data_IF_091132267250
#
_entry.id   IF_091132267250
#
_cell.length_a   1.000
_cell.length_b   1.000
_cell.length_c   1.000
_cell.angle_alpha   90.00
_cell.angle_beta   90.00
_cell.angle_gamma   90.00
#
_symmetry.space_group_name_H-M   'P 1'
#
loop_
_entity.id
_entity.type
_entity.pdbx_description
1 polymer ?
#
# COMPACT_ATOMS: atom_id res chain seq x y z
N UNK A 1 -37.81 -13.78 -22.13
CA UNK A 1 -36.96 -14.67 -20.64
C UNK A 1 -36.08 -15.09 -20.89
N UNK A 2 -34.84 -14.28 -20.92
CA UNK A 2 -33.45 -14.69 -20.59
C UNK A 2 -32.84 -14.20 -19.51
N UNK A 3 -32.60 -16.11 -19.13
CA UNK A 3 -32.07 -16.21 -17.82
C UNK A 3 -30.56 -15.85 -17.55
N UNK A 4 -30.06 -15.02 -16.93
CA UNK A 4 -28.54 -14.71 -16.44
C UNK A 4 -28.37 -15.80 -15.54
N UNK A 5 -27.70 -16.49 -16.48
CA UNK A 5 -26.89 -17.53 -15.14
C UNK A 5 -25.42 -16.23 -14.74
N UNK A 6 -26.00 -16.18 -13.41
CA UNK A 6 -24.74 -15.77 -12.04
C UNK A 6 -23.86 -16.98 -11.91
N UNK A 7 -23.06 -17.13 -13.15
CA UNK A 7 -21.57 -18.60 -13.01
C UNK A 7 -20.35 -18.02 -13.19
N UNK A 8 -20.21 -17.04 -13.12
CA UNK A 8 -18.46 -16.89 -13.26
C UNK A 8 -17.80 -17.07 -11.93
N UNK A 9 -16.99 -18.37 -11.74
CA UNK A 9 -16.06 -17.98 -10.83
C UNK A 9 -15.32 -17.11 -10.95
N UNK A 10 -14.99 -16.36 -10.42
CA UNK A 10 -14.27 -15.10 -10.62
C UNK A 10 -12.54 -15.57 -10.20
N UNK A 11 -11.92 -16.00 -11.08
CA UNK A 11 -10.47 -16.61 -10.81
C UNK A 11 -9.75 -15.51 -10.49
N UNK A 12 -9.46 -15.66 -9.72
CA UNK A 12 -8.18 -14.63 -9.05
C UNK A 12 -7.17 -14.31 -10.55
N UNK A 13 -6.97 -12.92 -10.86
CA UNK A 13 -5.98 -13.09 -11.84
C UNK A 13 -4.69 -13.46 -11.44
N UNK A 14 -4.15 -14.07 -12.50
CA UNK A 14 -2.86 -15.03 -12.51
C UNK A 14 -1.47 -14.42 -12.10
N UNK A 15 -1.29 -13.30 -12.03
CA UNK A 15 -0.41 -12.17 -11.43
C UNK A 15 -0.67 -12.59 -10.00
N UNK A 16 -2.05 -12.70 -9.12
CA UNK A 16 -2.41 -12.72 -7.82
C UNK A 16 -2.06 -14.07 -7.27
N UNK A 17 -2.14 -14.92 -8.21
CA UNK A 17 -2.11 -16.23 -7.72
C UNK A 17 -0.99 -16.88 -7.37
N UNK A 18 0.07 -16.58 -7.73
CA UNK A 18 1.30 -16.84 -6.84
C UNK A 18 2.25 -15.83 -6.17
N UNK A 19 1.54 -15.15 -5.70
CA UNK A 19 2.36 -14.21 -4.81
C UNK A 19 1.51 -13.67 -3.83
N UNK A 20 2.26 -13.66 -2.01
CA UNK A 20 1.52 -12.91 -1.59
C UNK A 20 0.86 -11.75 -1.61
N UNK A 21 -0.31 -11.20 -1.13
CA UNK A 21 -1.43 -10.19 -0.96
C UNK A 21 -1.85 -9.94 -0.02
N UNK A 22 -1.27 -8.00 -0.54
CA UNK A 22 -1.56 -7.69 1.29
C UNK A 22 -2.36 -6.70 0.97
N UNK A 23 -3.54 -6.78 1.78
CA UNK A 23 -5.13 -5.45 2.13
C UNK A 23 -4.47 -4.73 2.99
N UNK A 24 -5.01 -3.06 2.70
CA UNK A 24 -4.46 -1.88 3.17
C UNK A 24 -5.86 -1.03 3.13
N UNK A 25 -6.67 -1.24 4.67
CA UNK A 25 -7.36 -0.16 4.32
C UNK A 25 -8.17 0.81 5.61
N UNK A 26 -8.93 1.36 5.49
CA UNK A 26 -9.12 2.44 7.10
C UNK A 26 -7.94 3.63 6.56
N UNK A 27 -7.42 3.82 5.91
CA UNK A 27 -6.08 5.00 5.32
C UNK A 27 -6.75 6.08 5.18
N UNK A 28 -6.10 7.32 5.72
CA UNK A 28 -6.47 8.29 5.71
C UNK A 28 -6.11 9.21 4.41
N UNK A 29 -4.81 8.60 3.53
CA UNK A 29 -4.80 8.52 2.47
C UNK A 29 -5.54 7.53 1.71
N UNK A 30 -6.35 7.68 1.02
CA UNK A 30 -7.43 6.97 0.23
C UNK A 30 -7.24 6.11 -0.81
N UNK A 31 -5.75 6.50 -1.54
CA UNK A 31 -4.93 6.04 -2.42
C UNK A 31 -3.99 4.97 -1.78
N UNK A 32 -3.97 4.85 -0.29
CA UNK A 32 -3.06 3.93 -0.06
C UNK A 32 -3.94 2.57 -0.09
N UNK A 33 -5.43 2.93 0.63
CA UNK A 33 -6.16 1.71 0.55
C UNK A 33 -6.22 0.57 -0.64
N UNK A 34 -6.03 -0.21 -0.87
CA UNK A 34 -6.23 -1.42 -2.05
C UNK A 34 -5.59 -2.78 -1.13
N UNK A 35 -5.16 -3.22 -2.51
CA UNK A 35 -4.37 -4.65 -2.87
C UNK A 35 -2.99 -4.20 -3.27
N UNK A 36 -1.86 -4.82 -2.26
CA UNK A 36 -0.60 -5.24 -2.73
C UNK A 36 -0.56 -6.45 -3.18
N UNK A 37 0.88 -6.04 -4.01
CA UNK A 37 1.00 -7.49 -4.61
C UNK A 37 2.77 -7.66 -4.48
N UNK A 38 2.83 -8.83 -3.49
CA UNK A 38 4.34 -9.06 -3.85
C UNK A 38 5.29 -9.00 -4.70
N UNK A 39 6.67 -8.08 -5.04
CA UNK A 39 7.47 -8.12 -5.82
C UNK A 39 8.57 -9.53 -5.55
N UNK A 40 8.78 -9.93 -6.89
CA UNK A 40 10.14 -11.21 -6.39
C UNK A 40 11.21 -10.81 -6.59
N UNK A 41 11.62 -8.97 -6.25
CA UNK A 41 12.91 -8.60 -5.93
C UNK A 41 12.20 -7.38 -4.96
N UNK A 42 12.75 -6.69 -3.86
CA UNK A 42 12.75 -5.99 -3.13
C UNK A 42 12.47 -4.22 -3.92
N UNK A 43 11.54 -4.04 -3.57
CA UNK A 43 11.35 -2.46 -4.32
C UNK A 43 12.53 -1.46 -4.14
N UNK A 44 13.11 -1.83 -2.81
CA UNK A 44 14.24 -1.36 -1.79
C UNK A 44 15.07 -2.38 -1.63
N UNK A 45 16.50 -2.29 -2.19
CA UNK A 45 17.32 -2.98 -1.50
C UNK A 45 17.51 -2.94 0.18
N UNK A 46 17.18 -4.86 0.57
CA UNK A 46 17.41 -4.50 2.32
C UNK A 46 18.40 -5.90 2.39
N UNK A 47 19.05 -5.53 3.28
CA UNK A 47 19.84 -6.77 3.72
C UNK A 47 19.38 -7.90 4.83
N UNK A 48 18.10 -7.34 5.55
CA UNK A 48 16.92 -8.06 6.16
C UNK A 48 16.43 -9.35 5.42
N UNK A 49 16.26 -9.42 3.84
CA UNK A 49 15.48 -10.18 3.44
C UNK A 49 13.87 -9.74 3.35
N UNK A 50 13.64 -8.70 3.67
CA UNK A 50 12.08 -8.37 3.66
C UNK A 50 11.66 -8.25 2.68
N UNK A 51 10.41 -8.43 2.34
CA UNK A 51 9.89 -8.51 0.61
C UNK A 51 9.52 -7.03 0.81
N UNK A 52 8.75 -6.71 -0.56
CA UNK A 52 8.31 -5.84 -0.75
C UNK A 52 7.29 -6.26 -1.52
N UNK A 53 6.09 -4.83 -1.23
CA UNK A 53 4.61 -5.11 -2.25
C UNK A 53 4.27 -3.71 -2.82
N UNK A 54 3.70 -3.89 -4.00
CA UNK A 54 3.60 -2.78 -4.90
C UNK A 54 1.81 -2.98 -5.09
N UNK A 55 1.22 -1.78 -4.97
CA UNK A 55 -0.18 -1.34 -5.25
C UNK A 55 -0.79 -2.02 -6.63
N UNK A 56 -1.62 -2.72 -6.79
CA UNK A 56 -2.38 -3.36 -7.79
C UNK A 56 -2.91 -2.66 -8.72
N UNK A 57 -3.18 -1.93 -8.32
CA UNK A 57 -4.33 -0.42 -8.93
C UNK A 57 -3.96 0.69 -9.81
N UNK A 58 -4.37 1.07 -10.24
CA UNK A 58 -4.20 2.48 -10.89
C UNK A 58 -4.17 3.44 -9.75
N UNK A 59 -3.08 4.14 -9.58
CA UNK A 59 -2.63 5.36 -8.92
C UNK A 59 -2.54 6.79 -9.78
N UNK A 60 -2.92 7.69 -9.26
CA UNK A 60 -3.13 9.13 -9.44
C UNK A 60 -1.38 9.26 -10.17
N UNK A 61 -1.35 10.13 -11.17
CA UNK A 61 0.03 10.44 -12.07
C UNK A 61 1.08 9.18 -12.74
N UNK A 62 0.43 7.86 -12.24
CA UNK A 62 0.71 6.40 -12.55
C UNK A 62 1.51 6.47 -11.27
N UNK A 63 2.35 7.03 -10.33
CA UNK A 63 2.86 6.68 -9.68
C UNK A 63 2.95 5.09 -7.98
N UNK A 64 3.93 4.71 -8.15
CA UNK A 64 4.11 3.33 -8.02
C UNK A 64 3.56 3.57 -6.10
N UNK A 65 2.72 2.90 -5.81
CA UNK A 65 2.34 3.10 -4.23
C UNK A 65 3.46 1.54 -3.40
N UNK A 66 3.89 2.06 -2.90
CA UNK A 66 5.09 1.02 -2.47
C UNK A 66 5.02 0.37 -0.73
N UNK A 67 4.70 -0.77 -0.19
CA UNK A 67 4.87 -1.45 0.82
C UNK A 67 6.51 -2.04 1.15
N UNK A 68 7.18 -1.18 2.20
CA UNK A 68 8.63 -1.57 1.37
C UNK A 68 9.23 -1.33 3.28
N UNK A 69 10.47 -2.53 3.33
CA UNK A 69 11.65 -2.34 4.62
C UNK A 69 12.30 -1.50 4.46
N UNK A 70 12.68 -0.58 5.49
CA UNK A 70 14.03 0.01 5.55
C UNK A 70 14.97 -0.59 6.79
N UNK A 71 15.65 -0.88 6.17
CA UNK A 71 17.23 -1.42 7.26
C UNK A 71 17.19 -0.42 8.82
N UNK A 72 17.69 0.84 8.24
CA UNK A 72 18.39 2.15 8.59
C UNK A 72 17.57 2.67 9.91
N UNK A 73 16.47 2.33 9.85
CA UNK A 73 15.06 2.57 10.95
C UNK A 73 14.14 1.68 11.05
N UNK A 74 14.89 0.40 10.67
CA UNK A 74 14.45 -0.92 11.31
C UNK A 74 12.64 -0.93 11.26
N UNK A 75 12.14 -0.89 10.56
CA UNK A 75 10.56 0.06 10.16
C UNK A 75 9.90 -0.30 8.69
N UNK A 76 8.70 -0.69 8.91
CA UNK A 76 7.64 -0.70 7.51
C UNK A 76 7.50 0.65 7.11
N UNK A 77 7.55 0.61 5.87
CA UNK A 77 6.54 1.97 5.24
C UNK A 77 6.22 1.66 4.13
N UNK A 78 4.84 2.75 3.89
CA UNK A 78 4.07 2.89 2.99
C UNK A 78 4.15 4.15 2.32
N UNK A 79 4.21 4.12 1.36
CA UNK A 79 4.63 5.86 0.20
C UNK A 79 4.64 5.46 -1.02
N UNK A 80 4.22 6.63 -1.75
CA UNK A 80 4.33 6.91 -3.06
C UNK A 80 5.96 7.53 -3.36
N UNK A 81 5.91 6.52 -5.01
CA UNK A 81 7.48 6.74 -5.82
C UNK A 81 6.77 7.07 -7.01
N UNK A 82 7.24 8.78 -7.40
CA UNK A 82 6.53 9.07 -8.62
C UNK A 82 7.67 8.72 -9.96
N UNK A 83 6.72 8.65 -11.17
CA UNK A 83 7.67 7.76 -12.32
C UNK A 83 9.13 8.98 -12.73
N UNK A 84 10.22 8.00 -12.89
CA UNK A 84 11.06 8.93 -12.82
C UNK A 84 11.65 10.42 -13.77
N UNK A 85 10.25 10.11 -14.78
CA UNK A 85 10.14 11.41 -15.41
C UNK A 85 9.56 12.94 -14.95
N UNK A 86 9.02 12.87 -14.16
CA UNK A 86 8.65 13.23 -12.90
C UNK A 86 9.35 14.48 -11.66
N UNK A 87 10.49 15.09 -12.13
CA UNK A 87 11.72 15.16 -11.03
C UNK A 87 11.00 16.01 -10.09
N UNK A 88 10.17 16.94 -10.16
CA UNK A 88 9.10 17.66 -9.29
C UNK A 88 8.29 16.85 -7.88
N UNK A 89 8.48 16.05 -8.38
CA UNK A 89 7.61 15.20 -7.14
C UNK A 89 8.96 14.25 -6.00
N UNK A 90 8.91 14.69 -4.98
CA UNK A 90 9.62 13.65 -3.94
C UNK A 90 9.37 12.87 -3.56
N UNK A 91 9.57 11.39 -3.69
CA UNK A 91 9.21 10.18 -2.65
C UNK A 91 8.64 10.60 -1.72
N UNK A 92 7.31 10.36 -1.21
CA UNK A 92 6.82 10.75 -0.46
C UNK A 92 6.10 9.41 0.97
N UNK A 93 6.74 9.52 2.07
CA UNK A 93 6.40 8.06 3.16
C UNK A 93 5.55 8.80 3.35
N UNK A 94 4.45 7.52 3.91
CA UNK A 94 2.88 8.07 4.05
C UNK A 94 2.44 7.31 5.63
N UNK A 95 2.81 6.43 5.10
CA UNK A 95 2.66 5.80 7.21
C UNK A 95 4.39 4.59 7.37
N UNK A 96 4.43 4.96 8.60
CA UNK A 96 5.30 3.93 8.92
C UNK A 96 5.43 2.76 9.91
N UNK A 97 5.49 2.17 9.97
CA UNK A 97 5.55 0.89 11.45
C UNK A 97 6.81 0.36 11.76
N UNK A 98 7.01 0.65 13.44
CA UNK A 98 8.38 0.19 14.13
C UNK A 98 7.92 -0.23 15.31
N UNK A 99 9.08 -0.73 16.03
CA UNK A 99 9.02 -0.80 17.13
C UNK A 99 8.75 0.36 18.36
N UNK A 100 8.84 1.50 18.02
CA UNK A 100 8.58 2.95 18.44
C UNK A 100 7.09 3.33 18.13
N UNK A 101 6.59 2.68 17.19
CA UNK A 101 5.12 3.31 16.93
C UNK A 101 3.94 1.82 17.82
N UNK A 102 4.89 1.06 18.09
CA UNK A 102 4.04 -0.28 19.19
C UNK A 102 3.91 -1.48 17.72
N UNK A 103 4.61 -1.41 17.00
CA UNK A 103 4.64 -2.03 15.94
C UNK A 103 5.29 -3.67 16.03
N UNK A 104 4.95 -4.48 16.74
CA UNK A 104 6.03 -5.84 15.74
C UNK A 104 6.76 -6.15 14.75
N UNK A 105 7.69 -6.06 14.57
CA UNK A 105 8.37 -6.15 13.49
C UNK A 105 9.73 -6.92 13.32
N UNK A 106 9.64 -7.79 14.17
CA UNK A 106 10.48 -8.81 14.28
C UNK A 106 10.44 -9.94 13.15
N UNK A 107 9.27 -10.07 12.39
CA UNK A 107 8.99 -10.81 11.83
C UNK A 107 9.02 -10.85 10.04
N UNK A 108 9.30 -11.18 9.12
CA UNK A 108 9.45 -10.87 7.93
C UNK A 108 8.44 -10.38 6.79
N UNK A 109 7.34 -10.28 7.47
CA UNK A 109 5.84 -9.57 7.17
C UNK A 109 5.58 -8.03 7.58
N UNK A 110 5.39 -7.46 6.74
CA UNK A 110 4.51 -6.23 7.41
C UNK A 110 3.22 -6.23 8.81
N UNK A 111 3.25 -5.69 9.86
CA UNK A 111 2.80 -5.68 10.92
C UNK A 111 1.27 -5.53 10.58
N UNK A 112 0.04 -5.79 10.97
CA UNK A 112 -1.06 -5.59 10.97
C UNK A 112 -1.45 -4.60 11.63
N UNK A 113 -1.25 -4.21 12.37
CA UNK A 113 -0.91 -3.11 13.46
C UNK A 113 0.21 -1.95 13.56
N UNK A 114 0.01 -0.76 14.67
CA UNK A 114 1.00 0.00 15.01
C UNK A 114 1.74 0.82 13.91
N UNK A 115 0.70 1.30 12.93
CA UNK A 115 1.03 1.71 11.61
C UNK A 115 0.81 3.80 12.07
N UNK A 116 1.95 4.59 11.78
CA UNK A 116 1.51 5.82 11.84
C UNK A 116 2.00 6.67 10.73
N UNK A 117 0.86 7.80 10.50
CA UNK A 117 1.20 8.68 9.95
C UNK A 117 3.19 9.20 9.96
N UNK A 118 3.69 9.19 8.76
CA UNK A 118 5.06 9.32 8.90
C UNK A 118 5.24 10.72 8.56
N UNK A 119 4.55 11.41 8.19
CA UNK A 119 4.30 13.11 8.72
C UNK A 119 5.92 13.50 9.33
N UNK A 120 6.53 13.84 7.83
CA UNK A 120 8.12 14.05 7.91
C UNK A 120 8.81 14.37 9.13
N UNK A 121 9.44 12.45 9.63
CA UNK A 121 10.24 12.60 10.62
C UNK A 121 11.15 13.72 10.81
N UNK A 122 11.51 14.52 9.94
CA UNK A 122 12.07 16.36 9.87
C UNK A 122 11.37 17.14 10.70
N UNK A 123 10.08 17.03 10.33
CA UNK A 123 9.02 18.32 11.31
C UNK A 123 9.17 17.96 12.69
N UNK A 124 9.11 16.99 13.38
CA UNK A 124 9.59 16.64 14.72
C UNK A 124 10.42 16.81 15.72
N UNK A 125 11.66 17.27 14.64
CA UNK A 125 12.64 17.70 15.08
C UNK A 125 12.92 19.64 14.92
N UNK A 126 11.60 20.09 14.78
CA UNK A 126 11.87 21.74 14.63
C UNK A 126 10.48 22.19 15.59
N UNK A 127 9.65 21.32 15.88
CA UNK A 127 8.86 21.75 17.08
C UNK A 127 7.76 22.61 16.35
N UNK A 128 7.44 22.52 15.04
CA UNK A 128 6.08 23.20 14.41
C UNK A 128 4.87 22.26 14.12
N UNK A 129 3.90 22.79 14.10
CA UNK A 129 2.58 22.07 14.42
C UNK A 129 2.10 21.49 13.20
N UNK A 130 2.44 20.27 12.73
CA UNK A 130 1.72 19.59 11.48
C UNK A 130 0.58 19.92 11.05
N UNK A 131 0.82 20.50 10.01
CA UNK A 131 -1.07 20.96 9.57
C UNK A 131 -1.08 19.33 8.36
N UNK A 132 -0.68 18.17 8.43
CA UNK A 132 -1.14 17.26 7.74
C UNK A 132 -1.20 15.87 8.19
N UNK A 133 -2.44 15.89 8.89
CA UNK A 133 -3.03 14.86 9.71
C UNK A 133 -3.71 13.80 8.88
N UNK A 134 -2.86 12.78 8.13
CA UNK A 134 -3.42 11.93 7.52
C UNK A 134 -3.68 10.67 8.27
N UNK A 135 -4.55 10.98 9.03
CA UNK A 135 -5.69 10.05 10.07
C UNK A 135 -7.44 9.56 9.10
N UNK A 136 -7.13 8.33 9.11
CA UNK A 136 -6.72 7.20 10.10
C UNK A 136 -5.64 6.91 9.99
N UNK A 137 -4.94 6.07 10.68
CA UNK A 137 -3.60 4.99 10.31
C UNK A 137 -4.61 3.83 9.57
N UNK A 138 -3.47 3.29 8.81
CA UNK A 138 -4.16 1.65 7.81
C UNK A 138 -3.89 0.53 8.76
N UNK A 139 -5.22 0.22 8.63
CA UNK A 139 -5.27 -1.56 8.89
C UNK A 139 -4.80 -2.51 7.65
N UNK A 140 -4.01 -3.62 7.90
CA UNK A 140 -3.03 -4.08 7.00
C UNK A 140 -3.49 -5.44 7.64
N UNK A 141 -3.22 -6.21 6.14
CA UNK A 141 -3.64 -7.63 6.59
C UNK A 141 -3.15 -8.65 5.19
N UNK A 142 -2.53 -9.89 5.47
CA UNK A 142 -1.94 -10.56 4.57
C UNK A 142 -3.29 -11.50 4.41
N UNK A 143 -3.14 -11.79 2.77
CA UNK A 143 -4.23 -12.86 2.53
C UNK A 143 -3.75 -14.55 2.64
N UNK A 144 -4.62 -15.45 3.16
CA UNK A 144 -4.72 -16.89 2.36
C UNK A 144 -4.01 -16.96 1.37
N UNK A 145 -3.38 -17.93 0.60
CA UNK A 145 -3.52 -18.23 -0.85
C UNK A 145 -4.68 -18.34 -1.77
N UNK A 146 -5.88 -18.71 -1.21
CA UNK A 146 -7.11 -18.99 -1.65
C UNK A 146 -8.17 -18.00 -1.24
N UNK A 147 -7.88 -17.13 0.06
CA UNK A 147 -8.80 -15.97 0.16
C UNK A 147 -8.60 -14.87 -1.08
N UNK A 148 -9.28 -14.13 -1.20
CA UNK A 148 -9.84 -13.23 -1.93
C UNK A 148 -10.18 -11.71 -1.48
N UNK A 149 -9.62 -10.60 -2.01
CA UNK A 149 -9.59 -9.45 -1.31
C UNK A 149 -11.03 -8.85 -1.48
N UNK A 150 -11.35 -8.35 -0.49
CA UNK A 150 -12.56 -7.63 0.28
C UNK A 150 -12.93 -6.85 -0.99
N UNK A 151 -14.43 -7.51 -1.31
CA UNK A 151 -14.84 -7.14 -2.58
C UNK A 151 -15.26 -5.03 -2.98
N UNK A 152 -15.52 -4.28 -1.56
CA UNK A 152 -15.46 -3.45 -1.06
C UNK A 152 -13.99 -2.82 -1.77
N UNK A 153 -13.04 -3.21 -1.11
CA UNK A 153 -11.48 -2.66 -1.10
C UNK A 153 -11.54 -2.62 -2.67
N UNK A 154 -11.84 -3.65 -3.31
CA UNK A 154 -11.68 -3.96 -4.62
C UNK A 154 -12.41 -3.13 -5.77
N UNK A 155 -13.90 -3.00 -5.06
CA UNK A 155 -14.94 -1.52 -6.09
C UNK A 155 -14.58 -0.62 -5.93
N UNK A 156 -13.49 -0.04 -4.89
CA UNK A 156 -13.07 1.57 -4.52
C UNK A 156 -11.77 1.65 -5.15
N UNK A 157 -10.97 0.42 -5.55
CA UNK A 157 -9.96 0.48 -5.94
C UNK A 157 -10.29 0.93 -7.63
N UNK A 158 -11.43 0.22 -8.56
CA UNK A 158 -11.83 0.19 -9.43
C UNK A 158 -12.26 1.85 -9.99
N UNK A 159 -13.08 2.19 -9.03
CA UNK A 159 -13.70 3.47 -9.40
C UNK A 159 -12.83 4.56 -9.09
N UNK A 160 -11.86 4.41 -8.18
CA UNK A 160 -10.63 5.40 -8.43
C UNK A 160 -9.76 5.44 -9.94
N UNK A 161 -9.77 4.09 -10.36
CA UNK A 161 -9.00 4.26 -11.33
C UNK A 161 -9.62 4.31 -12.70
N UNK A 162 -11.38 4.37 -12.59
CA UNK A 162 -11.79 4.92 -13.69
C UNK A 162 -12.14 6.79 -13.45
N UNK A 163 -12.10 7.29 -12.25
CA UNK A 163 -11.81 8.78 -12.07
C UNK A 163 -10.21 8.88 -12.92
N UNK A 164 -9.38 8.64 -12.42
CA UNK A 164 -7.99 9.09 -12.40
C UNK A 164 -8.02 9.05 -14.24
N UNK A 165 -8.38 7.49 -15.18
CA UNK A 165 -8.21 7.49 -16.76
C UNK A 165 -9.00 8.64 -16.92
N UNK A 166 -10.29 9.31 -16.20
CA UNK A 166 -11.09 10.47 -16.94
C UNK A 166 -10.72 11.53 -17.04
N UNK A 167 -9.30 11.52 -15.71
CA UNK A 167 -8.19 12.62 -15.54
C UNK A 167 -7.33 12.85 -16.46
N UNK A 168 -7.24 11.96 -17.48
CA UNK A 168 -6.22 11.60 -18.75
C UNK A 168 -4.90 11.12 -17.67
N UNK A 169 -5.07 10.64 -16.50
CA UNK A 169 -3.88 10.24 -15.57
C UNK A 169 -3.53 8.57 -15.90
#
# INVERSE_FOLDING_TARGET
CHSLEMGGTISRPKKLAEARVFVVSGAGEDEVNGVFVEQKRPYVANKSGKPSFVYAGRTRCNAAIVLWWTDAGAQWNIGKFPRASDVASTRKCLYIASAATGADVSDLLPPSTGWVVSAKAKERAMGGPVSWTIEPAPKCRILAEEEFPPADVLLDMFRRGVNYAADDE
#
